data_IF_704528254469
#
_entry.id   IF_704528254469
#
_cell.length_a   1.000
_cell.length_b   1.000
_cell.length_c   1.000
_cell.angle_alpha   90.00
_cell.angle_beta   90.00
_cell.angle_gamma   90.00
#
_symmetry.space_group_name_H-M   'P 1'
#
loop_
_entity.id
_entity.type
_entity.pdbx_description
1 polymer ?
#
# COMPACT_ATOMS: atom_id res chain seq x y z
N UNK A 1 -19.93 3.10 -2.20
CA UNK A 1 -19.53 4.15 -3.03
C UNK A 1 -18.57 3.19 -4.13
N UNK A 2 -18.75 4.08 -5.61
CA UNK A 2 -17.71 3.29 -6.70
C UNK A 2 -16.18 4.21 -6.41
N UNK A 3 -15.75 3.07 -6.45
CA UNK A 3 -13.65 4.11 -6.72
C UNK A 3 -13.77 3.70 -7.74
N UNK A 4 -13.20 4.62 -8.16
CA UNK A 4 -12.65 5.52 -9.42
C UNK A 4 -11.33 6.37 -9.15
N UNK A 5 -10.17 5.78 -9.35
CA UNK A 5 -9.46 7.00 -9.40
C UNK A 5 -8.34 6.59 -10.31
N UNK A 6 -7.99 8.14 -11.05
CA UNK A 6 -7.12 7.99 -12.05
C UNK A 6 -5.86 9.18 -11.81
N UNK A 7 -4.89 7.97 -11.86
CA UNK A 7 -3.17 8.03 -11.89
C UNK A 7 -2.31 7.87 -13.46
N UNK A 8 -1.51 8.95 -13.71
CA UNK A 8 -0.42 8.66 -14.62
C UNK A 8 -1.66 8.47 -16.18
N UNK A 9 -2.38 8.57 -16.38
CA UNK A 9 -3.17 8.18 -17.50
C UNK A 9 -4.64 7.24 -17.44
N UNK A 10 -3.65 6.18 -16.33
CA UNK A 10 -4.43 4.86 -16.16
C UNK A 10 -5.86 4.93 -15.05
N UNK A 11 -6.83 4.46 -15.13
CA UNK A 11 -7.87 4.60 -14.57
C UNK A 11 -8.15 3.20 -13.81
N UNK A 12 -8.31 3.44 -12.02
CA UNK A 12 -8.28 2.34 -11.41
C UNK A 12 -9.24 1.95 -10.67
N UNK A 13 -10.09 1.12 -11.08
CA UNK A 13 -11.49 0.56 -10.41
C UNK A 13 -11.47 -0.55 -9.08
N UNK A 14 -10.17 -1.14 -9.04
CA UNK A 14 -10.04 -2.57 -8.24
C UNK A 14 -8.88 -2.25 -7.60
N UNK A 15 -9.00 -2.43 -6.02
CA UNK A 15 -7.75 -2.43 -5.21
C UNK A 15 -7.61 -3.53 -4.81
N UNK A 16 -6.45 -4.45 -5.04
CA UNK A 16 -6.10 -6.04 -4.10
C UNK A 16 -5.11 -5.16 -2.47
N UNK A 17 -4.99 -5.53 -1.42
CA UNK A 17 -4.68 -5.39 -0.16
C UNK A 17 -3.99 -6.39 0.29
N UNK A 18 -2.77 -6.13 0.92
CA UNK A 18 -2.27 -7.58 1.50
C UNK A 18 -1.69 -6.62 2.91
N UNK A 19 -1.71 -7.96 3.49
CA UNK A 19 -1.51 -7.92 4.92
C UNK A 19 0.17 -7.09 5.21
N UNK A 20 0.82 -7.53 3.88
CA UNK A 20 2.41 -6.87 3.82
C UNK A 20 2.80 -5.91 3.68
N UNK A 21 1.74 -5.21 3.52
CA UNK A 21 1.86 -3.11 3.03
C UNK A 21 1.96 -3.29 1.57
N UNK A 22 1.11 -4.09 0.56
CA UNK A 22 1.15 -4.06 -0.48
C UNK A 22 0.09 -3.76 -1.14
N UNK A 23 0.06 -3.30 -2.03
CA UNK A 23 -1.57 -2.34 -2.56
C UNK A 23 -1.31 -2.31 -4.39
N UNK A 24 -2.17 -3.41 -5.12
CA UNK A 24 -2.24 -3.50 -6.38
C UNK A 24 -3.72 -2.71 -6.59
N UNK A 25 -3.36 -1.74 -8.04
CA UNK A 25 -4.51 -1.26 -8.26
C UNK A 25 -4.45 -1.38 -10.04
N UNK A 26 -5.59 -1.67 -10.39
CA UNK A 26 -6.35 -2.11 -11.53
C UNK A 26 -7.87 -1.38 -11.70
N UNK A 27 -7.62 -1.88 -13.27
CA UNK A 27 -9.37 -1.58 -13.89
C UNK A 27 -9.84 -2.69 -13.48
N UNK A 28 -9.35 -3.83 -13.84
CA UNK A 28 -9.93 -5.10 -13.38
C UNK A 28 -8.42 -6.28 -12.91
N UNK A 29 -8.49 -7.26 -12.10
CA UNK A 29 -7.38 -8.16 -12.56
C UNK A 29 -7.78 -9.27 -12.83
N UNK A 30 -7.58 -8.98 -14.89
CA UNK A 30 -7.59 -9.92 -15.78
C UNK A 30 -6.37 -10.16 -16.56
N UNK A 31 -5.97 -11.49 -16.49
CA UNK A 31 -4.53 -11.51 -17.55
C UNK A 31 -4.57 -10.45 -18.36
N UNK A 32 -3.23 -9.68 -18.84
CA UNK A 32 -2.88 -8.71 -19.59
C UNK A 32 -3.24 -7.38 -19.08
N UNK A 33 -3.93 -6.86 -18.24
CA UNK A 33 -4.33 -5.85 -17.65
C UNK A 33 -3.25 -4.93 -17.32
N UNK A 34 -3.27 -3.18 -16.95
CA UNK A 34 -1.95 -2.72 -16.26
C UNK A 34 -2.50 -2.81 -15.43
N UNK A 35 -1.73 -2.84 -14.14
CA UNK A 35 -1.51 -2.72 -12.95
C UNK A 35 -0.57 -1.56 -12.48
N UNK A 36 -1.08 -0.99 -11.30
CA UNK A 36 0.19 -0.28 -10.03
C UNK A 36 0.07 -0.66 -8.85
N UNK A 37 1.46 -1.17 -8.62
CA UNK A 37 1.76 -2.12 -7.57
C UNK A 37 2.59 -0.68 -6.45
N UNK A 38 1.87 -0.55 -5.44
CA UNK A 38 2.53 0.12 -4.07
C UNK A 38 2.97 -0.18 -3.31
N UNK A 39 4.53 -0.76 -2.78
CA UNK A 39 4.81 -1.81 -1.93
C UNK A 39 5.70 -1.21 -0.66
N UNK A 40 5.43 -1.59 0.51
CA UNK A 40 6.42 -1.30 1.37
C UNK A 40 8.02 -2.55 1.06
N UNK A 41 8.53 -1.87 0.48
CA UNK A 41 10.26 -3.01 0.73
C UNK A 41 10.32 -4.10 1.81
N UNK A 42 10.28 -4.95 1.96
CA UNK A 42 10.29 -5.88 2.83
C UNK A 42 9.59 -5.94 3.78
N UNK A 43 7.99 -5.17 3.36
CA UNK A 43 6.82 -4.83 4.42
C UNK A 43 6.29 -6.47 4.93
N UNK A 44 6.39 -6.39 6.27
CA UNK A 44 5.46 -7.69 6.87
C UNK A 44 4.69 -6.61 8.33
N UNK A 45 3.28 -7.09 8.05
CA UNK A 45 2.76 -6.49 9.32
C UNK A 45 2.71 -8.40 10.18
N UNK A 46 2.42 -7.77 11.62
CA UNK A 46 2.16 -8.93 12.46
C UNK A 46 0.72 -9.52 12.54
N UNK A 47 0.14 -7.89 12.17
CA UNK A 47 -1.21 -8.08 12.31
C UNK A 47 -2.31 -8.78 10.95
N UNK A 48 -3.24 -9.34 11.30
CA UNK A 48 -4.07 -9.90 10.49
C UNK A 48 -4.51 -10.09 9.35
N UNK A 49 -4.83 -8.33 8.92
CA UNK A 49 -5.15 -8.04 8.16
C UNK A 49 -5.05 -6.20 8.28
N UNK A 50 -4.72 -5.53 7.26
CA UNK A 50 -5.20 -3.51 7.33
C UNK A 50 -6.66 -3.56 7.58
N UNK A 51 -6.55 -2.15 8.18
CA UNK A 51 -7.91 -1.52 8.33
C UNK A 51 -8.29 -0.48 7.15
N UNK A 52 -8.82 -0.85 6.82
CA UNK A 52 -9.47 0.12 5.83
C UNK A 52 -10.56 1.51 5.60
N UNK A 53 -10.90 2.47 5.39
CA UNK A 53 -11.62 3.66 5.32
C UNK A 53 -11.98 3.92 3.67
N UNK A 54 -13.25 4.11 3.47
CA UNK A 54 -13.56 4.81 2.01
C UNK A 54 -14.29 6.17 2.34
N UNK A 55 -13.83 7.27 2.45
CA UNK A 55 -14.27 8.89 2.73
C UNK A 55 -14.88 8.88 1.46
N UNK A 56 -14.98 10.22 0.96
CA UNK A 56 -16.03 10.98 -0.43
C UNK A 56 -14.88 10.85 -1.04
N UNK A 57 -13.65 11.75 -0.29
CA UNK A 57 -12.33 12.02 -1.20
C UNK A 57 -11.06 10.77 -1.22
N UNK A 58 -11.01 10.27 -0.06
CA UNK A 58 -9.82 9.46 -0.25
C UNK A 58 -10.17 8.09 0.47
N UNK A 59 -9.60 7.41 -0.52
CA UNK A 59 -9.08 5.70 -0.09
C UNK A 59 -8.23 5.68 0.98
N UNK A 60 -8.62 5.38 2.40
CA UNK A 60 -7.10 5.05 3.25
C UNK A 60 -7.30 3.50 3.97
N UNK A 61 -5.68 3.30 3.73
CA UNK A 61 -5.28 2.06 4.17
C UNK A 61 -4.38 1.73 5.38
N UNK A 62 -4.59 1.42 6.53
CA UNK A 62 -3.80 1.67 7.56
C UNK A 62 -3.15 -0.06 7.99
N UNK A 63 -1.52 0.12 8.15
CA UNK A 63 -1.39 -1.70 8.44
C UNK A 63 -0.88 -1.37 10.09
N UNK A 64 -0.68 -1.55 10.69
CA UNK A 64 -0.25 -1.83 11.83
C UNK A 64 0.72 -2.49 12.32
N UNK A 65 1.59 -2.26 12.88
CA UNK A 65 2.94 -2.96 13.73
C UNK A 65 3.88 -3.21 12.40
N UNK A 66 3.65 -2.72 10.59
CA UNK A 66 4.14 -3.21 10.27
C UNK A 66 6.01 -3.43 10.37
N UNK A 67 6.49 -4.19 9.96
CA UNK A 67 8.15 -4.30 9.62
C UNK A 67 8.39 -3.96 8.21
N UNK A 68 9.42 -2.52 8.34
CA UNK A 68 9.76 -1.91 7.43
C UNK A 68 11.22 -2.23 6.62
N UNK A 69 11.82 -2.65 7.56
CA UNK A 69 13.73 -2.98 7.94
C UNK A 69 13.63 -3.86 8.58
N UNK A 70 14.90 -4.76 8.46
CA UNK A 70 15.39 -5.85 9.10
C UNK A 70 16.60 -5.38 9.98
N UNK A 71 15.73 -5.31 10.98
CA UNK A 71 16.71 -4.24 12.00
C UNK A 71 16.72 -5.28 13.33
N UNK A 72 17.12 -5.37 14.03
CA UNK A 72 17.18 -6.13 15.82
C UNK A 72 17.56 -5.46 16.85
N UNK A 73 16.43 -4.66 17.56
CA UNK A 73 15.23 -5.48 17.69
C UNK A 73 14.49 -4.87 16.08
N UNK A 74 13.19 -5.51 16.24
CA UNK A 74 12.28 -5.58 14.90
C UNK A 74 11.63 -4.62 14.78
N UNK A 75 12.06 -3.04 14.04
CA UNK A 75 11.06 -2.02 13.98
C UNK A 75 9.95 -1.89 13.69
N UNK A 76 8.95 -1.55 14.10
CA UNK A 76 7.60 -1.90 13.65
C UNK A 76 7.11 -0.49 13.58
N UNK A 77 6.12 -0.07 12.64
CA UNK A 77 5.13 1.23 12.72
C UNK A 77 3.85 1.08 12.45
N UNK A 78 3.09 2.28 12.12
CA UNK A 78 2.37 2.48 11.85
C UNK A 78 2.02 3.13 10.58
N UNK A 79 1.69 2.62 8.95
CA UNK A 79 1.75 2.90 8.44
C UNK A 79 0.52 3.04 7.51
N UNK A 80 0.27 4.59 6.99
CA UNK A 80 -1.06 4.95 6.16
C UNK A 80 -0.53 5.10 4.75
N UNK A 81 -1.32 4.50 3.68
CA UNK A 81 -1.74 4.61 2.34
C UNK A 81 -3.10 5.34 1.87
N UNK A 82 -3.09 6.71 1.98
CA UNK A 82 -3.67 7.94 1.37
C UNK A 82 -4.19 7.75 -0.26
N UNK A 83 -5.28 7.17 -0.82
CA UNK A 83 -5.54 7.26 -2.60
C UNK A 83 -6.51 8.28 -2.76
N UNK A 84 -6.11 9.81 -3.00
CA UNK A 84 -6.79 10.51 -3.04
C UNK A 84 -7.32 10.45 -4.59
N UNK A 85 -8.84 10.94 -4.78
CA UNK A 85 -9.74 10.85 -6.22
C UNK A 85 -8.63 11.55 -7.62
N UNK A 86 -8.52 12.25 -7.00
CA UNK A 86 -7.86 12.92 -8.04
C UNK A 86 -5.93 12.06 -8.65
N UNK A 87 -6.00 11.44 -7.86
CA UNK A 87 -5.23 10.65 -7.95
C UNK A 87 -3.39 10.87 -7.22
N UNK A 88 -3.27 11.67 -6.20
CA UNK A 88 -2.46 12.18 -5.35
C UNK A 88 -3.15 10.45 -4.59
N UNK A 89 -1.88 9.77 -4.70
CA UNK A 89 -0.68 9.25 -3.22
C UNK A 89 0.09 9.90 -2.54
N UNK A 90 -0.59 9.87 -1.01
CA UNK A 90 -0.27 10.77 0.28
C UNK A 90 -0.30 9.00 1.02
N UNK A 91 1.59 8.85 1.87
CA UNK A 91 1.93 7.95 2.89
C UNK A 91 2.43 8.67 3.50
N UNK A 92 2.25 8.04 5.10
CA UNK A 92 2.87 8.73 6.44
C UNK A 92 3.63 7.44 6.76
N UNK A 93 4.56 7.54 7.90
CA UNK A 93 4.50 6.43 8.37
C UNK A 93 4.39 7.36 10.11
N UNK A 94 3.71 6.73 10.70
CA UNK A 94 3.69 7.13 12.56
C UNK A 94 4.29 6.16 13.42
N UNK A 95 4.83 6.60 14.32
CA UNK A 95 5.53 5.83 15.53
C UNK A 95 6.48 4.71 14.96
N UNK A 96 7.62 4.89 15.35
CA UNK A 96 9.04 3.54 15.24
C UNK A 96 8.50 3.32 16.61
N UNK A 97 8.59 1.79 16.99
CA UNK A 97 8.68 1.34 18.58
C UNK A 97 9.88 0.89 19.08
N UNK A 98 11.05 1.16 18.09
CA UNK A 98 12.46 1.29 18.55
C UNK A 98 13.04 2.39 18.21
N UNK A 99 12.60 3.44 18.77
CA UNK A 99 13.71 4.84 18.24
C UNK A 99 14.93 4.43 18.38
N UNK A 100 15.72 3.78 18.66
CA UNK A 100 17.12 3.42 19.04
C UNK A 100 17.86 3.02 17.59
N UNK A 101 17.06 2.36 16.79
CA UNK A 101 17.76 2.01 15.15
C UNK A 101 16.76 3.15 14.35
N UNK A 102 18.09 3.69 13.53
CA UNK A 102 17.91 4.28 12.32
C UNK A 102 17.42 3.44 10.90
N UNK A 103 16.85 2.64 10.48
CA UNK A 103 16.45 2.09 9.11
C UNK A 103 15.51 2.67 7.71
N UNK A 104 16.01 2.91 7.28
CA UNK A 104 15.28 3.32 5.56
C UNK A 104 14.05 2.15 5.61
N UNK A 105 13.09 3.29 5.29
CA UNK A 105 11.71 2.38 4.86
C UNK A 105 11.99 2.65 3.10
N UNK A 106 11.50 1.89 2.46
CA UNK A 106 11.56 1.92 0.82
C UNK A 106 10.25 1.55 0.73
N UNK A 107 9.49 2.98 0.00
CA UNK A 107 8.14 2.58 -0.37
C UNK A 107 8.30 2.62 -2.41
N UNK A 108 8.16 1.38 -3.15
CA UNK A 108 8.12 1.41 -4.85
C UNK A 108 6.62 1.17 -5.11
N UNK A 109 6.91 1.97 -5.87
CA UNK A 109 5.74 2.16 -6.98
C UNK A 109 5.87 1.85 -8.17
N UNK A 110 5.34 0.66 -9.31
CA UNK A 110 5.40 0.05 -9.80
C UNK A 110 4.67 -0.55 -11.04
N UNK A 111 4.63 0.35 -12.05
CA UNK A 111 3.79 -0.44 -13.54
C UNK A 111 4.23 -1.57 -13.71
N UNK A 112 2.90 -2.12 -14.06
CA UNK A 112 3.27 -3.62 -14.30
C UNK A 112 2.11 -3.90 -15.41
N UNK A 113 1.99 -5.52 -15.78
CA UNK A 113 0.73 -6.18 -16.39
C UNK A 113 0.42 -7.26 -15.04
N UNK A 114 -1.18 -7.55 -15.10
CA UNK A 114 -1.30 -8.63 -14.02
C UNK A 114 -1.24 -9.59 -14.94
N UNK A 115 -0.37 -10.94 -14.46
CA UNK A 115 -0.12 -11.93 -15.23
C UNK A 115 -1.10 -13.04 -14.76
N UNK A 116 -2.43 -12.80 -13.55
CA UNK A 116 -3.21 -13.47 -13.07
C UNK A 116 -2.45 -14.44 -11.95
N UNK A 117 -3.35 -14.68 -10.89
CA UNK A 117 -3.25 -15.27 -9.47
C UNK A 117 -2.90 -16.60 -10.45
N UNK A 118 -1.45 -17.54 -9.83
CA UNK A 118 -1.00 -18.75 -10.28
C UNK A 118 -1.75 -19.34 -8.77
#
# INVERSE_FOLDING_TARGET
MKFIIRVGGMTFKTVGILSSGEVYLARLFTHGNPIRTIRVVNGTSTDNAPVIFNGDNTFSILWFNIHYCKSNPREEGLFYLFIHRNGTLQFALSFASHRSVNCHMTLEILDGIYNGSS
#
